data_IF_973022664275
#
_entry.id   IF_973022664275
#
_cell.length_a   1.000
_cell.length_b   1.000
_cell.length_c   1.000
_cell.angle_alpha   90.00
_cell.angle_beta   90.00
_cell.angle_gamma   90.00
#
_symmetry.space_group_name_H-M   'P 1'
#
loop_
_entity.id
_entity.type
_entity.pdbx_description
1 polymer ?
#
# COMPACT_ATOMS: atom_id res chain seq x y z
N UNK A 1 -25.23 11.77 2.62
CA UNK A 1 -24.19 11.31 2.23
C UNK A 1 -24.05 11.80 1.07
N UNK A 2 -23.19 12.18 0.69
CA UNK A 2 -22.97 12.52 -0.64
C UNK A 2 -22.56 11.06 -1.69
N UNK A 3 -22.84 11.11 -3.11
CA UNK A 3 -22.29 10.31 -3.69
C UNK A 3 -21.09 9.85 -4.45
N UNK A 4 -20.59 9.02 -4.05
CA UNK A 4 -18.90 8.78 -4.06
C UNK A 4 -18.67 8.51 -5.75
N UNK A 5 -18.11 9.46 -6.81
CA UNK A 5 -17.70 9.21 -7.91
C UNK A 5 -16.82 8.12 -7.87
N UNK A 6 -16.41 6.75 -9.04
CA UNK A 6 -15.59 6.20 -9.30
C UNK A 6 -14.50 6.29 -8.73
N UNK A 7 -13.69 7.99 -9.21
CA UNK A 7 -12.56 8.27 -9.10
C UNK A 7 -11.97 8.42 -7.02
N UNK A 8 -13.72 8.87 -6.46
CA UNK A 8 -13.34 9.18 -4.93
C UNK A 8 -13.33 7.54 -4.53
N UNK A 9 -14.02 6.74 -4.40
CA UNK A 9 -13.96 5.28 -4.52
C UNK A 9 -12.56 4.53 -4.35
N UNK A 10 -12.22 5.26 -5.79
CA UNK A 10 -10.86 4.35 -5.74
C UNK A 10 -9.71 5.06 -4.45
N UNK A 11 -9.83 6.63 -4.87
CA UNK A 11 -8.85 7.50 -3.67
C UNK A 11 -9.41 7.03 -2.19
N UNK A 12 -10.39 6.36 -1.69
CA UNK A 12 -10.19 6.18 -0.85
C UNK A 12 -9.99 4.51 -0.32
N UNK A 13 -9.85 3.29 -1.26
CA UNK A 13 -9.11 2.39 -1.44
C UNK A 13 -7.75 2.72 -1.28
N UNK A 14 -7.02 3.53 -1.64
CA UNK A 14 -5.41 3.80 -1.93
C UNK A 14 -5.33 4.19 -0.24
N UNK A 15 -6.03 4.80 -0.12
CA UNK A 15 -5.38 5.90 1.02
C UNK A 15 -5.56 4.83 2.36
N UNK A 16 -6.94 4.39 2.22
CA UNK A 16 -6.58 2.76 3.56
C UNK A 16 -5.77 1.77 3.39
N UNK A 17 -5.35 1.24 1.76
CA UNK A 17 -3.99 0.72 1.91
C UNK A 17 -2.96 1.82 2.22
N UNK A 18 -2.62 2.91 1.75
CA UNK A 18 -1.61 3.60 2.09
C UNK A 18 -1.37 3.08 3.58
N UNK A 19 -2.00 3.45 4.77
CA UNK A 19 -2.56 3.56 5.95
C UNK A 19 -2.29 1.83 6.33
N UNK A 20 -2.34 1.02 5.81
CA UNK A 20 -2.46 -0.45 6.07
C UNK A 20 -0.86 -0.87 5.60
N UNK A 21 -0.14 -0.41 4.50
CA UNK A 21 0.67 -0.86 3.93
C UNK A 21 1.89 -0.64 5.19
N UNK A 22 1.89 1.03 6.13
CA UNK A 22 3.07 1.11 7.44
C UNK A 22 2.69 0.30 8.59
N UNK A 23 1.55 -0.39 8.80
CA UNK A 23 1.16 -1.64 9.60
C UNK A 23 1.91 -2.88 9.47
N UNK A 24 1.59 -2.92 8.07
CA UNK A 24 2.71 -4.32 7.29
C UNK A 24 3.77 -4.41 7.43
N UNK A 25 4.84 -3.32 7.32
CA UNK A 25 6.09 -3.03 6.90
C UNK A 25 6.68 -3.15 8.48
N UNK A 26 6.27 -2.54 9.18
CA UNK A 26 6.40 -2.84 11.03
C UNK A 26 6.26 -3.88 11.16
N UNK A 27 5.25 -4.48 11.10
CA UNK A 27 4.78 -5.61 11.50
C UNK A 27 5.95 -7.18 10.95
N UNK A 28 6.37 -6.46 9.41
CA UNK A 28 7.35 -8.25 8.69
C UNK A 28 8.83 -7.54 9.47
N UNK A 29 9.41 -6.00 9.51
CA UNK A 29 10.22 -5.79 10.78
C UNK A 29 10.57 -6.29 11.62
N UNK A 30 9.50 -6.84 12.27
CA UNK A 30 10.07 -7.47 13.56
C UNK A 30 9.89 -8.88 13.56
N UNK A 31 9.16 -9.81 12.51
CA UNK A 31 9.56 -11.15 12.35
C UNK A 31 11.15 -11.77 12.14
N UNK A 32 11.78 -12.69 12.10
CA UNK A 32 12.31 -13.67 12.31
C UNK A 32 13.06 -13.57 11.24
N UNK A 33 14.46 -13.50 11.30
CA UNK A 33 15.41 -12.86 9.81
C UNK A 33 15.48 -11.76 9.27
N UNK A 34 14.50 -10.61 9.13
CA UNK A 34 13.68 -9.47 8.73
C UNK A 34 15.38 -8.70 8.70
N UNK A 35 16.19 -8.60 9.83
CA UNK A 35 17.34 -7.63 9.99
C UNK A 35 17.64 -7.07 9.07
N UNK A 36 18.22 -8.15 8.28
CA UNK A 36 18.95 -7.33 6.92
C UNK A 36 18.08 -6.91 5.82
N UNK A 37 17.07 -6.81 6.05
CA UNK A 37 15.96 -6.04 5.23
C UNK A 37 15.02 -4.73 6.33
N UNK A 38 15.61 -4.79 6.97
CA UNK A 38 14.99 -3.30 8.17
C UNK A 38 14.95 -2.92 7.68
N UNK A 39 16.39 -1.69 7.05
CA UNK A 39 16.40 -0.04 6.41
C UNK A 39 15.30 -0.33 5.02
N UNK A 40 15.31 -1.51 4.37
CA UNK A 40 14.32 -1.58 3.03
C UNK A 40 12.45 -1.17 3.64
N UNK A 41 12.41 -1.88 4.54
CA UNK A 41 11.16 -1.97 5.23
C UNK A 41 10.66 -0.46 5.77
N UNK A 42 11.85 0.14 6.26
CA UNK A 42 11.67 1.40 7.20
C UNK A 42 11.15 2.28 6.11
N UNK A 43 12.23 2.40 5.13
CA UNK A 43 12.19 2.88 4.13
C UNK A 43 10.39 2.79 3.12
N UNK A 44 10.29 1.28 3.07
CA UNK A 44 8.66 1.20 2.29
C UNK A 44 7.59 2.03 3.07
N UNK A 45 7.81 1.59 4.62
CA UNK A 45 7.01 2.37 5.51
C UNK A 45 6.65 3.83 5.63
N UNK A 46 7.85 4.61 5.52
CA UNK A 46 7.78 6.07 5.35
C UNK A 46 7.25 6.34 3.46
N UNK A 47 7.62 5.55 3.03
CA UNK A 47 7.13 6.37 1.41
C UNK A 47 5.47 6.09 1.71
N UNK A 48 4.94 5.09 2.45
CA UNK A 48 3.65 4.51 2.25
C UNK A 48 2.92 5.82 3.39
N UNK A 49 3.95 6.16 4.58
CA UNK A 49 3.28 7.78 5.01
C UNK A 49 3.30 8.46 3.85
N UNK A 50 3.90 8.67 3.39
CA UNK A 50 4.45 10.31 2.46
C UNK A 50 2.76 9.41 1.49
N UNK A 51 2.72 8.78 1.18
CA UNK A 51 1.69 8.28 0.02
C UNK A 51 0.44 8.79 0.48
N UNK A 52 0.35 8.47 1.84
CA UNK A 52 -1.11 9.14 2.78
C UNK A 52 -1.16 9.91 2.53
N UNK A 53 -0.06 10.78 3.12
CA UNK A 53 -0.19 12.47 3.49
C UNK A 53 -0.53 12.97 1.87
N UNK A 54 0.04 12.67 1.12
CA UNK A 54 -0.62 13.04 -0.50
C UNK A 54 -1.69 13.05 -0.77
N UNK A 55 -2.01 12.06 -0.59
CA UNK A 55 -3.92 11.56 -1.17
C UNK A 55 -4.51 11.96 -0.32
N UNK A 56 -4.31 12.29 1.80
CA UNK A 56 -5.63 13.06 1.86
C UNK A 56 -5.30 14.47 1.65
N UNK A 57 -4.04 15.32 1.28
CA UNK A 57 -4.29 16.86 0.83
C UNK A 57 -4.92 16.67 -0.27
N UNK A 58 -5.02 15.74 -1.27
CA UNK A 58 -5.41 15.64 -2.58
C UNK A 58 -7.17 15.47 -2.28
N UNK A 59 -7.35 14.51 -1.34
CA UNK A 59 -8.86 14.45 -0.67
C UNK A 59 -9.51 15.73 -0.22
N UNK A 60 -8.55 16.06 0.65
CA UNK A 60 -9.20 17.41 1.48
C UNK A 60 -9.63 18.41 0.26
N UNK A 61 -9.02 19.01 -0.86
CA UNK A 61 -9.53 19.50 -1.82
C UNK A 61 -10.69 19.62 -2.32
N UNK A 62 -11.38 18.27 -1.87
CA UNK A 62 -12.70 17.45 -2.60
C UNK A 62 -13.92 18.07 -1.57
N UNK A 63 -14.17 19.11 -1.90
CA UNK A 63 -15.35 19.65 -0.73
C UNK A 63 -16.81 19.18 -1.34
N UNK A 64 -16.85 18.49 0.30
CA UNK A 64 -18.32 18.18 0.20
C UNK A 64 -18.17 16.60 0.02
N UNK A 65 -17.74 15.90 -0.30
CA UNK A 65 -17.06 14.61 -0.58
C UNK A 65 -15.86 13.81 0.71
N UNK A 66 -15.23 15.00 1.06
CA UNK A 66 -14.41 14.21 1.71
C UNK A 66 -13.86 13.53 2.65
N UNK A 67 -15.48 14.07 3.43
CA UNK A 67 -15.41 13.11 4.79
C UNK A 67 -16.55 11.42 4.29
N UNK A 68 -17.20 11.21 3.59
CA UNK A 68 -17.50 10.42 2.95
C UNK A 68 -16.23 9.17 2.36
N UNK A 69 -15.40 9.79 1.83
CA UNK A 69 -13.91 9.19 1.25
C UNK A 69 -13.17 8.73 2.26
N UNK A 70 -13.10 9.52 3.10
CA UNK A 70 -11.99 8.93 4.68
C UNK A 70 -12.95 7.94 5.02
N UNK A 71 -14.33 8.16 5.32
CA UNK A 71 -14.94 6.33 5.87
C UNK A 71 -14.86 5.81 5.11
N UNK A 72 -15.08 5.66 3.88
CA UNK A 72 -14.70 4.28 2.83
C UNK A 72 -13.02 3.87 2.77
N UNK A 73 -11.96 4.76 3.51
CA UNK A 73 -10.92 4.66 3.71
C UNK A 73 -10.33 4.07 4.73
N UNK A 74 -11.31 4.63 5.86
CA UNK A 74 -11.35 3.64 7.17
C UNK A 74 -11.72 2.03 7.13
N UNK A 75 -12.56 1.84 6.61
CA UNK A 75 -13.29 0.69 6.13
C UNK A 75 -12.12 -0.17 5.42
N UNK A 76 -11.68 0.06 4.61
CA UNK A 76 -10.71 -0.53 3.45
C UNK A 76 -9.55 -0.70 4.12
N UNK A 77 -8.85 0.26 4.94
CA UNK A 77 -7.90 -0.18 5.93
C UNK A 77 -8.22 -1.28 7.07
N UNK A 78 -9.03 -1.49 7.45
CA UNK A 78 -9.59 -2.17 8.07
C UNK A 78 -9.71 -3.95 7.71
N UNK A 79 -10.18 -3.78 6.28
CA UNK A 79 -10.20 -4.83 5.69
C UNK A 79 -8.60 -5.31 5.54
N UNK A 80 -7.93 -4.47 4.86
CA UNK A 80 -6.61 -4.96 4.55
C UNK A 80 -5.65 -5.13 5.51
N UNK A 81 -5.63 -4.49 7.26
CA UNK A 81 -5.33 -5.31 8.30
C UNK A 81 -5.65 -6.57 8.83
N UNK A 82 -7.17 -6.75 8.37
CA UNK A 82 -7.79 -8.00 9.01
C UNK A 82 -7.00 -9.37 8.19
N UNK A 83 -7.13 -8.78 6.82
CA UNK A 83 -6.12 -9.98 5.71
C UNK A 83 -4.92 -9.89 6.23
N UNK A 84 -4.20 -9.24 6.40
CA UNK A 84 -2.88 -9.46 6.73
C UNK A 84 -3.03 -10.35 7.99
N UNK A 85 -3.49 -10.23 8.98
CA UNK A 85 -3.40 -10.80 10.29
C UNK A 85 -3.77 -12.31 9.90
N UNK A 86 -4.72 -12.48 8.96
CA UNK A 86 -5.46 -13.86 8.90
C UNK A 86 -4.23 -14.19 7.78
N UNK A 87 -3.51 -14.01 7.03
CA UNK A 87 -2.52 -14.21 6.03
C UNK A 87 -1.18 -14.64 7.11
N UNK A 88 -0.97 -13.74 7.93
CA UNK A 88 0.43 -14.25 8.42
C UNK A 88 -0.15 -14.48 10.55
N UNK A 89 -1.39 -15.28 10.24
CA UNK A 89 -1.22 -15.65 11.62
C UNK A 89 -0.49 -17.28 11.93
N UNK A 90 0.18 -17.17 13.27
CA UNK A 90 0.90 -18.51 13.85
C UNK A 90 2.08 -18.10 12.51
N UNK A 91 2.82 -17.00 11.76
CA UNK A 91 3.95 -17.36 10.87
C UNK A 91 4.95 -16.13 11.80
N UNK A 92 6.00 -16.87 11.66
CA UNK A 92 7.31 -15.98 12.59
C UNK A 92 7.80 -16.01 11.66
N UNK A 93 8.47 -16.02 10.85
CA UNK A 93 9.52 -16.17 9.15
C UNK A 93 9.50 -14.82 8.30
N UNK A 94 10.24 -14.59 8.14
CA UNK A 94 10.62 -12.92 7.26
C UNK A 94 10.16 -12.98 6.04
N UNK A 95 10.37 -14.47 5.42
CA UNK A 95 10.06 -15.15 4.42
C UNK A 95 8.36 -15.09 4.28
N UNK A 96 7.60 -15.81 5.18
CA UNK A 96 6.09 -15.06 4.95
C UNK A 96 5.94 -13.95 5.01
N UNK A 97 6.17 -13.08 5.74
CA UNK A 97 6.06 -11.75 5.66
C UNK A 97 6.01 -10.83 4.24
N UNK A 98 6.92 -11.13 3.64
CA UNK A 98 7.51 -10.68 2.38
C UNK A 98 6.74 -11.25 0.88
N UNK A 99 6.69 -12.52 1.32
CA UNK A 99 5.34 -13.38 0.51
C UNK A 99 3.77 -12.59 0.70
N UNK A 100 3.64 -12.15 1.87
CA UNK A 100 2.34 -11.43 1.99
C UNK A 100 2.56 -10.00 1.40
N UNK A 101 3.93 -9.42 1.59
CA UNK A 101 3.80 -7.98 0.78
C UNK A 101 3.82 -8.10 -0.62
N UNK A 102 4.64 -9.16 -1.33
CA UNK A 102 4.35 -9.18 -2.76
C UNK A 102 3.25 -8.85 -3.02
N UNK A 103 1.95 -9.66 -2.67
CA UNK A 103 0.30 -9.48 -2.65
C UNK A 103 -0.02 -8.05 -2.44
N UNK A 104 0.46 -7.81 -1.56
CA UNK A 104 -0.11 -6.43 -0.71
C UNK A 104 0.36 -5.30 -1.69
N UNK A 105 1.65 -4.85 -2.04
CA UNK A 105 1.81 -4.32 -2.97
C UNK A 105 1.66 -4.17 -4.35
N UNK A 106 1.54 -5.48 -4.53
CA UNK A 106 0.83 -5.53 -6.13
C UNK A 106 -0.55 -5.46 -6.31
N UNK A 107 -1.14 -5.52 -5.50
CA UNK A 107 -2.83 -5.11 -5.06
C UNK A 107 -2.63 -3.08 -4.89
N UNK A 108 -1.69 -2.77 -4.45
CA UNK A 108 -1.65 -1.05 -3.86
C UNK A 108 -1.42 -0.86 -5.44
N UNK A 109 -0.32 -1.19 -6.09
CA UNK A 109 0.09 -0.97 -7.90
C UNK A 109 -0.98 -0.84 -8.28
N UNK A 110 -1.79 -1.85 -8.54
CA UNK A 110 -3.03 -2.25 -9.24
C UNK A 110 -4.32 -1.22 -9.32
N UNK A 111 -4.37 -0.84 -7.71
CA UNK A 111 -5.54 0.27 -7.38
C UNK A 111 -4.57 1.58 -8.19
N UNK A 112 -3.56 2.08 -7.82
CA UNK A 112 -2.94 2.90 -8.47
C UNK A 112 -3.17 3.50 -9.89
N UNK A 113 -2.80 2.11 -10.61
CA UNK A 113 -3.42 2.26 -11.91
C UNK A 113 -4.60 2.31 -12.31
N UNK A 114 -5.20 2.01 -11.77
CA UNK A 114 -6.66 2.27 -12.04
C UNK A 114 -7.16 3.64 -11.46
N UNK A 115 -6.86 4.53 -10.75
CA UNK A 115 -6.70 5.88 -10.53
C UNK A 115 -6.29 6.44 -11.06
N UNK A 116 -4.80 6.00 -11.70
CA UNK A 116 -4.46 6.92 -13.27
C UNK A 116 -4.90 6.69 -14.48
N UNK A 117 -5.92 5.61 -14.82
CA UNK A 117 -6.71 5.20 -15.61
C UNK A 117 -7.89 6.53 -15.77
N UNK A 118 -8.44 6.53 -14.66
CA UNK A 118 -9.66 7.19 -14.43
C UNK A 118 -9.71 9.06 -14.74
N UNK A 119 -8.57 8.99 -13.63
CA UNK A 119 -7.69 10.62 -13.63
C UNK A 119 -7.22 11.07 -15.18
N UNK A 120 -7.12 10.08 -15.92
CA UNK A 120 -6.45 10.51 -17.40
C UNK A 120 -7.90 10.63 -18.16
N UNK A 121 -8.98 9.97 -18.07
CA UNK A 121 -9.78 9.90 -19.16
C UNK A 121 -10.63 11.12 -18.39
N UNK A 122 -11.07 11.32 -17.03
CA UNK A 122 -11.99 12.13 -16.52
C UNK A 122 -11.20 13.55 -16.35
N UNK A 123 -9.52 14.12 -16.77
CA UNK A 123 -9.48 15.12 -17.18
C UNK A 123 -8.81 15.80 -15.71
N UNK A 124 -8.75 14.88 -14.06
CA UNK A 124 -8.73 15.61 -13.05
C UNK A 124 -6.97 15.47 -13.04
N UNK A 125 -6.44 16.45 -13.26
CA UNK A 125 -4.90 16.61 -13.77
C UNK A 125 -4.05 16.03 -12.14
N UNK A 126 -4.72 16.54 -11.39
CA UNK A 126 -3.95 16.54 -9.80
C UNK A 126 -3.60 14.93 -9.33
N UNK A 127 -5.21 14.41 -9.77
CA UNK A 127 -5.18 13.13 -9.08
C UNK A 127 -3.86 12.21 -10.52
N UNK A 128 -4.16 12.64 -11.20
CA UNK A 128 -3.24 12.28 -12.17
C UNK A 128 -1.59 11.79 -11.89
N UNK A 129 -1.58 12.90 -11.29
CA UNK A 129 0.00 13.53 -10.86
C UNK A 129 0.21 12.26 -9.88
N UNK A 130 -0.68 12.26 -8.99
CA UNK A 130 -0.81 11.76 -7.71
C UNK A 130 -0.17 10.29 -7.96
N UNK A 131 -1.04 9.81 -8.79
CA UNK A 131 -1.18 8.54 -9.23
C UNK A 131 0.05 7.97 -10.19
N UNK A 132 0.64 9.05 -10.69
CA UNK A 132 2.09 8.58 -11.57
C UNK A 132 2.93 8.32 -10.81
N UNK A 133 3.39 9.58 -9.60
CA UNK A 133 4.34 9.39 -8.52
C UNK A 133 3.91 8.62 -7.87
N UNK A 134 2.70 7.87 -7.55
CA UNK A 134 2.62 6.80 -6.67
C UNK A 134 2.76 5.52 -7.51
N UNK A 135 2.79 5.02 -8.12
CA UNK A 135 2.99 4.16 -9.24
C UNK A 135 4.53 3.85 -9.06
N UNK A 136 5.18 4.89 -9.80
CA UNK A 136 6.37 4.71 -9.31
C UNK A 136 7.33 4.11 -8.17
N UNK A 137 6.44 4.79 -7.30
CA UNK A 137 6.79 4.28 -5.68
C UNK A 137 6.22 2.88 -5.32
N UNK A 138 5.24 2.14 -5.99
CA UNK A 138 4.85 0.99 -5.68
C UNK A 138 5.85 0.28 -6.61
N UNK A 139 5.88 0.61 -7.77
CA UNK A 139 6.76 -0.66 -8.95
C UNK A 139 8.11 -0.89 -8.05
N UNK A 140 9.13 -0.05 -7.37
CA UNK A 140 9.82 0.31 -6.85
C UNK A 140 10.06 -0.66 -5.16
N UNK A 141 9.14 -0.48 -4.41
CA UNK A 141 8.61 -1.26 -3.39
C UNK A 141 8.54 -2.83 -3.97
N UNK A 142 7.42 -3.20 -4.87
CA UNK A 142 7.44 -5.00 -5.43
C UNK A 142 9.02 -5.28 -6.07
N UNK A 143 9.82 -4.57 -6.53
CA UNK A 143 10.57 -4.85 -6.81
C UNK A 143 12.20 -4.99 -5.62
N UNK A 144 11.96 -4.54 -4.41
CA UNK A 144 12.71 -4.34 -3.12
C UNK A 144 11.80 -5.78 -2.53
N UNK A 145 10.56 -5.98 -2.72
CA UNK A 145 10.21 -7.24 -1.95
C UNK A 145 10.57 -8.24 -2.79
N UNK A 146 10.33 -8.26 -3.98
CA UNK A 146 10.99 -9.42 -4.25
C UNK A 146 12.39 -9.70 -4.56
N UNK A 147 13.24 -9.09 -4.40
CA UNK A 147 14.88 -9.56 -3.90
C UNK A 147 14.99 -9.61 -2.76
N UNK A 148 14.33 -9.35 -1.61
CA UNK A 148 14.14 -9.34 -0.30
C UNK A 148 13.79 -11.17 -0.03
N UNK A 149 12.37 -12.01 -0.76
CA UNK A 149 11.64 -12.87 -0.74
C UNK A 149 12.71 -14.10 -1.50
N UNK A 150 13.63 -13.61 -2.58
CA UNK A 150 14.54 -14.68 -3.27
C UNK A 150 15.89 -14.81 -2.53
N UNK A 151 16.05 -13.55 -2.05
CA UNK A 151 17.11 -13.83 -0.82
C UNK A 151 17.15 -15.09 0.00
N UNK A 152 15.92 -14.79 1.06
CA UNK A 152 15.49 -15.58 2.06
C UNK A 152 15.52 -17.12 1.62
N UNK A 153 14.71 -17.32 0.86
CA UNK A 153 14.15 -18.45 0.61
C UNK A 153 15.64 -19.35 -0.82
N UNK A 154 16.59 -18.45 -0.92
CA UNK A 154 18.18 -18.85 -1.08
C UNK A 154 18.52 -19.23 0.31
N UNK A 155 18.44 -18.48 1.33
CA UNK A 155 18.97 -18.67 2.77
C UNK A 155 18.87 -19.87 3.50
N UNK A 156 17.14 -20.27 2.93
CA UNK A 156 16.47 -21.38 3.74
C UNK A 156 16.94 -22.72 3.02
N UNK A 157 17.14 -22.14 1.56
CA UNK A 157 17.43 -23.48 0.59
C UNK A 157 18.59 -24.03 1.25
N UNK A 158 19.66 -23.39 1.68
CA UNK A 158 21.14 -24.05 1.92
C UNK A 158 21.53 -23.84 3.52
N UNK A 159 20.33 -23.96 4.21
CA UNK A 159 20.29 -23.64 5.64
C UNK A 159 20.74 -25.55 6.18
#
# INVERSE_FOLDING_TARGET
MAELTPLDEKLAEVLGLAQAAQQATEHVAGMEGADAFKAALDEMGEQAAETERRTDSYIDTLEGRKTAIREKARETKSEAVDMMKTYLEGEEEALDGFEFLSMAEAGELCHWEIVQTIASTTGEAEAKQLADWAVDVQQSHIEGVRKAYLALALEEANA
#
